data_IF_076151516134
#
_entry.id   IF_076151516134
#
_cell.length_a   1.000
_cell.length_b   1.000
_cell.length_c   1.000
_cell.angle_alpha   90.00
_cell.angle_beta   90.00
_cell.angle_gamma   90.00
#
_symmetry.space_group_name_H-M   'P 1'
#
loop_
_entity.id
_entity.type
_entity.pdbx_description
1 polymer ?
#
# COMPACT_ATOMS: atom_id res chain seq x y z
N UNK A 1 -41.07 7.53 -31.82
CA UNK A 1 -41.89 5.60 -31.73
C UNK A 1 -41.65 4.88 -31.73
N UNK A 2 -41.53 4.67 -30.39
CA UNK A 2 -40.22 3.32 -29.85
C UNK A 2 -39.03 2.90 -30.61
N UNK A 3 -38.21 3.48 -30.34
CA UNK A 3 -36.88 2.42 -30.27
C UNK A 3 -36.69 1.73 -29.14
N UNK A 4 -37.12 0.57 -28.78
CA UNK A 4 -36.58 -0.70 -28.40
C UNK A 4 -36.23 -1.49 -29.05
N UNK A 5 -34.91 -1.37 -28.96
CA UNK A 5 -33.99 -2.32 -29.38
C UNK A 5 -33.00 -2.49 -28.22
N UNK A 6 -33.43 -3.91 -27.22
CA UNK A 6 -32.91 -4.22 -26.07
C UNK A 6 -32.29 -5.33 -26.97
N UNK A 7 -31.03 -5.43 -25.94
CA UNK A 7 -30.12 -6.86 -26.58
C UNK A 7 -30.22 -7.46 -27.75
N UNK A 8 -29.80 -6.82 -28.93
CA UNK A 8 -29.32 -7.53 -30.45
C UNK A 8 -27.91 -7.50 -29.89
N UNK A 9 -27.51 -8.86 -30.32
CA UNK A 9 -26.31 -9.34 -30.05
C UNK A 9 -25.30 -9.62 -28.80
N UNK A 10 -25.98 -10.02 -27.82
CA UNK A 10 -24.95 -10.73 -26.40
C UNK A 10 -24.55 -11.70 -27.79
N UNK A 11 -23.16 -11.52 -27.34
CA UNK A 11 -22.31 -13.00 -27.74
C UNK A 11 -22.03 -13.66 -28.58
N UNK A 12 -22.12 -12.64 -29.89
CA UNK A 12 -21.51 -13.40 -31.35
C UNK A 12 -20.32 -14.06 -31.28
N UNK A 13 -20.46 -15.63 -31.15
CA UNK A 13 -19.27 -16.11 -30.68
C UNK A 13 -18.67 -15.91 -29.47
N UNK A 14 -19.07 -16.30 -28.41
CA UNK A 14 -17.96 -16.58 -27.06
C UNK A 14 -17.33 -18.12 -27.80
N UNK A 15 -15.68 -17.73 -28.24
CA UNK A 15 -15.31 -18.20 -29.87
C UNK A 15 -15.05 -19.67 -29.69
N UNK A 16 -15.44 -20.82 -30.70
CA UNK A 16 -15.34 -21.53 -30.35
C UNK A 16 -13.95 -22.26 -29.33
N UNK A 17 -13.60 -22.13 -28.45
CA UNK A 17 -12.33 -23.13 -28.58
C UNK A 17 -12.39 -24.61 -28.71
N UNK A 18 -11.57 -24.67 -29.59
CA UNK A 18 -11.34 -25.93 -29.88
C UNK A 18 -11.27 -27.32 -29.17
N UNK A 19 -12.43 -27.52 -28.53
CA UNK A 19 -12.43 -28.56 -27.42
C UNK A 19 -11.30 -29.57 -28.45
N UNK A 20 -9.80 -30.31 -27.63
CA UNK A 20 -9.89 -31.52 -28.13
C UNK A 20 -10.10 -32.23 -27.19
N UNK A 21 -10.63 -33.50 -27.83
CA UNK A 21 -11.63 -34.56 -27.16
C UNK A 21 -10.39 -35.41 -26.17
N UNK A 22 -10.79 -35.19 -25.19
CA UNK A 22 -10.04 -36.31 -24.17
C UNK A 22 -11.01 -37.01 -23.97
N UNK A 23 -10.54 -38.03 -25.00
CA UNK A 23 -10.85 -39.06 -24.69
C UNK A 23 -10.66 -39.89 -23.41
N UNK A 24 -11.53 -39.41 -22.60
CA UNK A 24 -11.32 -40.35 -21.21
C UNK A 24 -12.13 -41.75 -21.30
N UNK A 25 -12.35 -42.79 -21.78
CA UNK A 25 -13.59 -43.64 -21.61
C UNK A 25 -13.22 -44.42 -20.29
N UNK A 26 -14.02 -43.44 -19.00
CA UNK A 26 -14.73 -43.70 -18.24
C UNK A 26 -15.63 -44.89 -18.52
N UNK A 27 -14.72 -46.24 -17.83
CA UNK A 27 -14.76 -47.68 -17.70
C UNK A 27 -15.82 -48.00 -16.57
N UNK A 28 -17.04 -48.43 -17.13
CA UNK A 28 -18.28 -48.94 -15.66
C UNK A 28 -17.21 -49.63 -15.24
N UNK A 29 -17.28 -50.61 -13.97
CA UNK A 29 -17.11 -51.22 -13.08
C UNK A 29 -18.91 -52.67 -12.81
N UNK A 30 -18.46 -53.70 -13.38
CA UNK A 30 -19.63 -54.36 -13.56
C UNK A 30 -20.92 -54.58 -12.03
N UNK A 31 -20.54 -54.31 -11.17
CA UNK A 31 -21.17 -54.59 -9.95
C UNK A 31 -21.39 -52.94 -9.12
N UNK A 32 -21.56 -51.82 -10.14
CA UNK A 32 -21.67 -50.75 -9.72
C UNK A 32 -23.83 -50.45 -9.94
N UNK A 33 -24.53 -50.55 -8.81
CA UNK A 33 -25.79 -50.75 -9.11
C UNK A 33 -25.98 -48.90 -9.43
N UNK A 34 -26.92 -48.95 -11.06
CA UNK A 34 -26.54 -48.02 -11.52
C UNK A 34 -28.00 -47.10 -10.77
N UNK A 35 -28.80 -47.76 -9.89
CA UNK A 35 -29.81 -46.74 -9.28
C UNK A 35 -28.92 -45.95 -7.69
N UNK A 36 -27.95 -45.92 -7.52
CA UNK A 36 -27.15 -45.74 -6.38
C UNK A 36 -26.14 -44.56 -6.94
N UNK A 37 -26.50 -44.15 -8.36
CA UNK A 37 -25.48 -43.34 -8.84
C UNK A 37 -26.18 -41.64 -9.14
N UNK A 38 -25.29 -41.00 -8.66
CA UNK A 38 -25.38 -39.30 -9.02
C UNK A 38 -25.92 -38.85 -10.14
N UNK A 39 -26.84 -37.68 -10.75
CA UNK A 39 -26.87 -36.94 -11.87
C UNK A 39 -25.72 -36.88 -12.41
N UNK A 40 -24.58 -36.21 -11.75
CA UNK A 40 -23.34 -36.24 -12.77
C UNK A 40 -22.60 -37.72 -13.51
N UNK A 41 -22.58 -38.74 -11.81
CA UNK A 41 -22.49 -39.53 -12.63
C UNK A 41 -22.73 -40.67 -13.71
N UNK A 42 -24.38 -39.90 -13.63
CA UNK A 42 -24.96 -41.01 -14.83
C UNK A 42 -24.84 -39.77 -16.02
N UNK A 43 -24.26 -38.83 -16.10
CA UNK A 43 -24.93 -37.62 -17.19
C UNK A 43 -23.16 -38.26 -17.65
N UNK A 44 -22.05 -38.21 -16.85
CA UNK A 44 -20.71 -38.90 -17.80
C UNK A 44 -20.26 -40.42 -18.43
N UNK A 45 -21.28 -41.05 -17.38
CA UNK A 45 -21.62 -42.31 -18.01
C UNK A 45 -22.52 -42.59 -19.53
N UNK A 46 -23.50 -41.47 -19.91
CA UNK A 46 -24.28 -41.80 -20.73
C UNK A 46 -23.38 -41.56 -21.80
N UNK A 47 -23.94 -42.31 -23.33
CA UNK A 47 -22.80 -43.11 -24.29
C UNK A 47 -23.42 -41.72 -25.49
N UNK A 48 -24.17 -41.45 -25.20
CA UNK A 48 -24.87 -40.16 -26.29
C UNK A 48 -25.71 -39.08 -25.81
N UNK A 49 -25.39 -37.70 -26.69
CA UNK A 49 -26.10 -36.51 -26.20
C UNK A 49 -27.37 -37.04 -25.75
N UNK A 50 -28.00 -37.88 -26.40
CA UNK A 50 -29.80 -38.29 -26.24
C UNK A 50 -29.71 -38.88 -25.59
N UNK A 51 -29.07 -39.97 -24.42
CA UNK A 51 -28.95 -40.49 -23.57
C UNK A 51 -28.73 -39.30 -22.38
N UNK A 52 -28.03 -38.45 -22.58
CA UNK A 52 -27.64 -37.07 -21.36
C UNK A 52 -29.14 -36.06 -21.20
N UNK A 53 -29.57 -35.77 -22.60
CA UNK A 53 -30.83 -35.30 -22.98
C UNK A 53 -31.83 -36.13 -21.97
N UNK A 54 -32.10 -37.72 -21.73
CA UNK A 54 -33.13 -38.21 -21.17
C UNK A 54 -32.93 -37.64 -19.72
N UNK A 55 -31.94 -37.86 -19.15
CA UNK A 55 -31.55 -37.74 -17.89
C UNK A 55 -31.91 -36.06 -17.31
N UNK A 56 -32.07 -35.14 -18.43
CA UNK A 56 -32.54 -34.10 -18.21
C UNK A 56 -33.47 -33.52 -18.88
N UNK A 57 -34.60 -34.36 -18.52
CA UNK A 57 -35.73 -34.08 -19.73
C UNK A 57 -36.46 -32.81 -19.86
N UNK A 58 -36.23 -32.02 -18.77
CA UNK A 58 -37.15 -30.72 -18.66
C UNK A 58 -36.72 -29.23 -18.93
N UNK A 59 -36.90 -28.99 -20.15
CA UNK A 59 -36.46 -27.36 -20.99
C UNK A 59 -35.76 -26.30 -19.94
N UNK A 60 -36.28 -26.48 -18.77
CA UNK A 60 -35.55 -25.78 -17.71
C UNK A 60 -34.24 -25.87 -17.72
N UNK A 61 -34.05 -27.40 -17.43
CA UNK A 61 -32.74 -28.27 -16.74
C UNK A 61 -31.38 -27.83 -17.98
N UNK A 62 -31.59 -26.88 -19.21
CA UNK A 62 -30.71 -26.17 -19.98
C UNK A 62 -30.69 -25.17 -20.33
N UNK A 63 -31.67 -24.32 -19.40
CA UNK A 63 -31.48 -22.93 -18.78
C UNK A 63 -30.50 -22.55 -17.94
N UNK A 64 -29.58 -21.53 -18.09
CA UNK A 64 -28.91 -21.31 -17.02
C UNK A 64 -29.08 -20.10 -17.01
N UNK A 65 -29.58 -18.97 -15.72
CA UNK A 65 -29.62 -18.08 -15.63
C UNK A 65 -28.51 -17.61 -14.79
N UNK A 66 -27.94 -16.53 -15.46
CA UNK A 66 -26.62 -15.34 -14.90
C UNK A 66 -27.24 -14.84 -14.16
N UNK A 67 -28.02 -13.90 -14.30
CA UNK A 67 -28.81 -12.83 -13.68
C UNK A 67 -29.80 -13.34 -11.83
N UNK A 68 -29.94 -14.27 -11.75
CA UNK A 68 -30.90 -14.44 -11.00
C UNK A 68 -30.41 -15.53 -10.27
N UNK A 69 -29.30 -16.41 -10.29
CA UNK A 69 -28.31 -17.51 -10.12
C UNK A 69 -28.23 -17.73 -8.27
N UNK A 70 -28.35 -18.90 -7.63
CA UNK A 70 -28.09 -19.13 -6.46
C UNK A 70 -27.38 -19.42 -6.00
N UNK A 71 -26.60 -20.72 -7.25
CA UNK A 71 -24.93 -21.19 -7.01
C UNK A 71 -24.28 -21.00 -7.85
N UNK A 72 -23.00 -21.47 -7.47
CA UNK A 72 -21.83 -20.71 -8.22
C UNK A 72 -21.38 -19.37 -7.99
N UNK A 73 -22.38 -18.42 -7.18
CA UNK A 73 -22.25 -17.27 -6.78
C UNK A 73 -20.85 -16.65 -6.22
N UNK A 74 -20.22 -16.18 -6.21
CA UNK A 74 -18.93 -15.99 -5.62
C UNK A 74 -19.25 -14.10 -5.40
N UNK A 75 -19.25 -13.69 -4.03
CA UNK A 75 -19.53 -12.00 -4.14
C UNK A 75 -18.24 -11.52 -3.02
N UNK A 76 -18.19 -10.38 -3.48
CA UNK A 76 -17.08 -9.32 -2.78
C UNK A 76 -17.93 -8.12 -2.58
N UNK A 77 -17.26 -7.03 -1.77
CA UNK A 77 -17.47 -5.75 -1.58
C UNK A 77 -17.19 -5.40 -2.86
N UNK A 78 -16.32 -5.70 -3.84
CA UNK A 78 -16.59 -4.90 -5.47
C UNK A 78 -17.01 -5.62 -6.38
N UNK A 79 -18.15 -6.65 -6.42
CA UNK A 79 -19.05 -6.76 -7.00
C UNK A 79 -19.36 -8.53 -6.67
N UNK A 80 -19.61 -9.38 -7.74
CA UNK A 80 -19.57 -10.73 -7.65
C UNK A 80 -19.65 -11.37 -8.85
N UNK A 81 -19.25 -12.73 -9.17
CA UNK A 81 -18.80 -13.59 -10.29
C UNK A 81 -20.13 -14.80 -10.26
N UNK A 82 -20.31 -15.15 -11.47
CA UNK A 82 -21.41 -16.49 -11.25
C UNK A 82 -20.87 -17.46 -12.77
N UNK A 83 -20.93 -18.46 -11.66
CA UNK A 83 -20.12 -19.56 -12.93
C UNK A 83 -21.39 -20.36 -13.19
N UNK A 84 -21.08 -20.87 -14.38
CA UNK A 84 -21.88 -22.04 -14.79
C UNK A 84 -21.20 -23.22 -15.42
N UNK A 85 -20.27 -24.18 -14.17
CA UNK A 85 -19.55 -24.85 -14.69
C UNK A 85 -20.30 -26.69 -14.62
N UNK A 86 -20.13 -27.99 -15.03
CA UNK A 86 -20.77 -28.80 -14.87
C UNK A 86 -21.02 -29.48 -13.22
N UNK A 87 -20.62 -28.37 -12.54
CA UNK A 87 -21.32 -28.55 -11.29
C UNK A 87 -22.37 -28.16 -10.59
N UNK A 88 -22.41 -26.62 -11.03
CA UNK A 88 -23.58 -25.61 -11.01
C UNK A 88 -24.54 -25.69 -12.39
N UNK A 89 -24.36 -26.03 -13.70
CA UNK A 89 -25.30 -26.53 -14.37
C UNK A 89 -25.27 -27.81 -15.16
N UNK A 90 -25.01 -29.00 -14.83
CA UNK A 90 -24.93 -30.33 -14.75
C UNK A 90 -25.08 -30.56 -16.83
N UNK A 91 -25.98 -29.87 -17.77
CA UNK A 91 -26.29 -29.72 -18.73
C UNK A 91 -24.80 -29.56 -19.64
N UNK A 92 -23.83 -28.56 -19.15
CA UNK A 92 -22.82 -28.48 -19.67
C UNK A 92 -21.89 -29.78 -19.38
N UNK A 93 -22.40 -31.18 -19.11
CA UNK A 93 -21.73 -32.50 -19.04
C UNK A 93 -21.44 -33.03 -20.24
N UNK A 94 -19.81 -33.02 -20.96
CA UNK A 94 -20.30 -33.56 -22.78
C UNK A 94 -19.78 -32.58 -23.30
N UNK A 95 -20.33 -31.02 -22.62
CA UNK A 95 -20.04 -29.76 -23.84
C UNK A 95 -18.77 -29.52 -24.32
N UNK A 96 -17.90 -30.34 -23.07
CA UNK A 96 -16.27 -29.12 -23.15
C UNK A 96 -15.92 -27.86 -22.79
N UNK A 97 -17.24 -26.99 -22.30
CA UNK A 97 -17.32 -25.73 -22.07
C UNK A 97 -17.65 -25.14 -20.58
N UNK A 98 -17.15 -24.06 -20.34
CA UNK A 98 -17.98 -23.84 -19.48
C UNK A 98 -17.96 -21.80 -19.22
N UNK A 99 -19.04 -21.21 -18.40
CA UNK A 99 -18.56 -19.52 -18.18
C UNK A 99 -18.98 -19.14 -17.10
N UNK A 100 -18.15 -17.71 -16.89
CA UNK A 100 -18.60 -17.28 -15.83
C UNK A 100 -18.94 -15.71 -16.39
N UNK A 101 -19.87 -15.14 -15.89
CA UNK A 101 -20.42 -13.50 -15.84
C UNK A 101 -19.50 -12.85 -14.67
N UNK A 102 -19.15 -11.96 -15.16
CA UNK A 102 -18.55 -11.07 -13.95
C UNK A 102 -19.75 -9.81 -13.62
N UNK A 103 -20.44 -9.27 -12.38
CA UNK A 103 -20.98 -8.22 -12.56
C UNK A 103 -19.70 -7.36 -12.02
N UNK A 104 -18.74 -6.49 -12.14
CA UNK A 104 -18.41 -5.57 -11.33
C UNK A 104 -19.00 -4.02 -11.14
N UNK A 105 -18.89 -3.93 -9.85
CA UNK A 105 -19.26 -2.60 -9.18
C UNK A 105 -18.13 -1.53 -9.80
N UNK A 106 -18.46 -0.55 -9.69
CA UNK A 106 -17.00 0.53 -9.52
C UNK A 106 -16.04 0.47 -9.16
N UNK A 107 -15.12 0.66 -9.61
CA UNK A 107 -13.73 -0.01 -8.62
C UNK A 107 -13.65 -1.51 -8.52
N UNK A 108 -14.25 -2.33 -8.69
CA UNK A 108 -14.60 -3.46 -8.84
C UNK A 108 -13.13 -4.11 -8.78
N UNK A 109 -12.41 -5.40 -8.17
CA UNK A 109 -11.43 -5.92 -8.26
C UNK A 109 -11.27 -7.56 -8.66
N UNK A 110 -11.60 -8.43 -9.57
CA UNK A 110 -11.44 -9.53 -9.59
C UNK A 110 -10.08 -9.76 -9.54
N UNK A 111 -9.36 -9.97 -8.32
CA UNK A 111 -8.23 -10.59 -8.08
C UNK A 111 -7.69 -11.30 -8.29
N UNK A 112 -6.02 -11.47 -8.17
CA UNK A 112 -4.99 -12.39 -9.20
C UNK A 112 -5.32 -13.89 -8.89
N UNK A 113 -5.63 -14.24 -10.06
CA UNK A 113 -5.94 -15.98 -10.26
C UNK A 113 -5.30 -16.82 -11.11
N UNK A 114 -5.64 -17.70 -11.31
CA UNK A 114 -5.15 -18.66 -12.70
C UNK A 114 -6.76 -19.74 -12.44
N UNK A 115 -6.49 -20.25 -14.39
CA UNK A 115 -7.57 -20.90 -14.46
C UNK A 115 -6.69 -22.60 -14.60
N UNK A 116 -6.48 -23.62 -13.66
CA UNK A 116 -5.27 -24.99 -14.14
C UNK A 116 -5.66 -25.56 -15.43
N UNK A 117 -7.03 -25.42 -15.62
CA UNK A 117 -7.35 -26.82 -16.91
C UNK A 117 -7.89 -26.13 -17.98
N UNK A 118 -7.80 -24.50 -18.18
CA UNK A 118 -8.75 -23.98 -19.21
C UNK A 118 -8.07 -22.87 -19.79
N UNK A 119 -7.71 -22.35 -20.47
CA UNK A 119 -7.15 -21.07 -21.32
C UNK A 119 -8.32 -19.91 -21.19
N UNK A 120 -8.84 -18.78 -21.02
CA UNK A 120 -10.18 -17.84 -20.52
C UNK A 120 -9.62 -16.78 -21.96
N UNK A 121 -11.33 -17.03 -22.45
CA UNK A 121 -11.35 -15.80 -23.37
C UNK A 121 -12.63 -14.99 -22.68
N UNK A 122 -12.16 -13.36 -22.43
CA UNK A 122 -13.18 -12.16 -21.88
C UNK A 122 -13.48 -11.80 -22.43
N UNK A 123 -14.22 -11.10 -22.99
CA UNK A 123 -14.84 -10.27 -23.38
C UNK A 123 -16.01 -9.17 -22.66
N UNK A 124 -15.83 -7.55 -22.44
CA UNK A 124 -16.87 -7.07 -21.84
C UNK A 124 -17.80 -6.68 -22.44
N UNK A 125 -19.11 -6.79 -21.74
CA UNK A 125 -20.35 -6.74 -22.85
C UNK A 125 -20.85 -5.13 -21.82
N UNK A 126 -20.65 -4.78 -20.88
CA UNK A 126 -20.78 -3.40 -20.61
C UNK A 126 -19.68 -2.79 -19.45
N UNK A 127 -19.77 -1.49 -20.10
CA UNK A 127 -18.39 -0.95 -19.00
C UNK A 127 -16.83 -0.73 -19.44
N UNK A 128 -16.07 -0.57 -18.86
CA UNK A 128 -14.59 -0.93 -19.24
C UNK A 128 -14.11 -1.82 -18.28
N UNK A 129 -13.03 -2.81 -18.89
CA UNK A 129 -12.08 -3.81 -17.64
C UNK A 129 -10.87 -3.21 -18.20
N UNK A 130 -10.08 -3.28 -17.15
CA UNK A 130 -8.53 -3.36 -17.29
C UNK A 130 -8.17 -4.85 -16.98
N UNK A 131 -7.50 -5.23 -17.88
CA UNK A 131 -7.24 -6.96 -17.87
C UNK A 131 -5.45 -7.15 -17.76
N UNK A 132 -5.38 -7.75 -17.33
CA UNK A 132 -3.73 -7.91 -16.72
C UNK A 132 -2.97 -9.05 -16.27
N UNK A 133 -1.63 -9.45 -17.19
CA UNK A 133 -1.36 -10.87 -17.75
C UNK A 133 -0.20 -11.54 -17.60
N UNK A 134 0.33 -12.78 -16.79
CA UNK A 134 1.59 -12.78 -17.23
C UNK A 134 1.94 -14.30 -17.16
N UNK A 135 1.78 -14.60 -18.81
CA UNK A 135 1.79 -15.59 -18.95
C UNK A 135 3.00 -17.10 -18.20
N UNK A 136 3.89 -16.77 -18.40
CA UNK A 136 5.18 -17.44 -17.67
C UNK A 136 5.96 -16.98 -17.23
N UNK A 137 6.98 -17.45 -16.70
CA UNK A 137 8.55 -16.72 -16.75
C UNK A 137 9.12 -16.65 -17.77
N UNK A 138 9.86 -15.34 -17.72
CA UNK A 138 10.44 -14.76 -18.81
C UNK A 138 9.54 -14.31 -20.00
N UNK A 139 8.13 -14.31 -19.88
CA UNK A 139 7.44 -13.75 -20.61
C UNK A 139 7.16 -12.19 -20.07
N UNK A 140 6.75 -11.11 -21.15
CA UNK A 140 6.64 -9.91 -20.72
C UNK A 140 5.41 -9.65 -19.53
N UNK A 141 5.10 -8.95 -18.56
CA UNK A 141 3.81 -8.56 -18.02
C UNK A 141 3.14 -7.46 -19.18
N UNK A 142 1.65 -8.08 -19.28
CA UNK A 142 0.72 -7.29 -20.43
C UNK A 142 -0.70 -6.61 -19.72
N UNK A 143 -0.72 -5.63 -19.68
CA UNK A 143 -1.84 -4.61 -19.47
C UNK A 143 -2.61 -4.12 -20.52
N UNK A 144 -3.93 -4.48 -20.83
CA UNK A 144 -4.72 -3.58 -21.44
C UNK A 144 -6.14 -3.23 -20.99
N UNK A 145 -6.69 -1.97 -21.50
CA UNK A 145 -7.60 -1.96 -21.17
C UNK A 145 -9.04 -2.33 -22.40
N UNK A 146 -10.17 -2.95 -21.81
CA UNK A 146 -11.23 -3.10 -22.86
C UNK A 146 -11.91 -2.73 -22.62
N UNK A 147 -12.74 -2.17 -23.73
CA UNK A 147 -14.14 -1.82 -23.42
C UNK A 147 -15.23 -2.61 -23.98
N UNK A 148 -16.13 -1.65 -24.34
CA UNK A 148 -17.90 -2.79 -24.58
C UNK A 148 -17.56 -3.09 -25.63
N UNK A 149 -17.27 -4.88 -25.70
CA UNK A 149 -17.49 -5.59 -27.15
C UNK A 149 -15.70 -5.74 -27.51
N UNK A 150 -14.89 -5.58 -26.74
CA UNK A 150 -13.15 -5.87 -26.49
C UNK A 150 -13.10 -6.98 -26.02
N UNK A 151 -12.20 -8.23 -26.46
CA UNK A 151 -12.01 -9.21 -25.84
C UNK A 151 -10.62 -9.66 -25.33
N UNK A 152 -10.00 -9.87 -24.52
CA UNK A 152 -8.73 -10.52 -24.67
C UNK A 152 -8.54 -11.84 -23.95
N UNK A 153 -7.55 -12.64 -23.62
CA UNK A 153 -7.53 -13.85 -23.32
C UNK A 153 -6.07 -14.02 -22.32
N UNK A 154 -6.67 -15.05 -21.80
CA UNK A 154 -5.96 -15.45 -20.79
C UNK A 154 -5.46 -17.22 -20.59
N UNK A 155 -3.73 -17.47 -21.44
CA UNK A 155 -3.46 -18.69 -21.23
C UNK A 155 -3.97 -19.37 -20.03
N UNK A 156 -4.00 -20.84 -20.54
CA UNK A 156 -4.08 -21.73 -19.58
C UNK A 156 -2.96 -21.20 -18.36
N UNK A 157 -3.49 -21.86 -16.69
CA UNK A 157 -2.20 -21.58 -15.92
C UNK A 157 -1.31 -19.98 -15.67
N UNK A 158 -1.81 -19.42 -16.61
CA UNK A 158 -1.33 -17.75 -17.07
C UNK A 158 -2.11 -17.31 -15.61
N UNK A 159 -1.26 -16.55 -14.81
CA UNK A 159 -1.88 -15.78 -14.03
C UNK A 159 -2.31 -14.30 -14.72
N UNK A 160 -3.45 -13.89 -14.01
CA UNK A 160 -4.55 -12.91 -14.89
C UNK A 160 -5.07 -12.16 -13.80
N UNK A 161 -5.77 -11.09 -14.08
CA UNK A 161 -6.79 -10.20 -13.57
C UNK A 161 -7.23 -9.36 -14.25
N UNK A 162 -8.47 -8.60 -13.85
CA UNK A 162 -9.18 -7.93 -14.18
C UNK A 162 -9.85 -6.86 -12.59
N UNK A 163 -9.57 -5.16 -13.48
CA UNK A 163 -10.22 -4.16 -12.88
C UNK A 163 -11.23 -3.35 -13.11
N UNK A 164 -12.00 -3.03 -12.80
CA UNK A 164 -12.86 -1.89 -13.68
C UNK A 164 -12.67 -0.45 -13.16
N UNK A 165 -11.83 0.42 -14.18
CA UNK A 165 -11.38 1.28 -13.84
C UNK A 165 -12.27 2.69 -13.70
N UNK A 166 -13.41 2.39 -13.79
CA UNK A 166 -14.56 3.76 -14.07
C UNK A 166 -15.28 3.75 -12.67
N UNK A 167 -16.58 4.90 -12.48
CA UNK A 167 -17.14 4.81 -11.69
C UNK A 167 -18.33 4.49 -11.77
N UNK A 168 -19.23 3.75 -12.57
CA UNK A 168 -20.25 2.77 -13.36
C UNK A 168 -19.74 1.63 -13.24
N UNK A 169 -20.61 0.58 -13.02
CA UNK A 169 -20.66 -1.30 -13.07
C UNK A 169 -20.25 -0.95 -14.68
N UNK A 170 -18.99 -2.46 -14.45
CA UNK A 170 -19.03 -3.02 -15.47
C UNK A 170 -19.79 -4.55 -15.83
N UNK A 171 -19.94 -5.21 -16.77
CA UNK A 171 -20.01 -6.91 -16.93
C UNK A 171 -18.89 -7.48 -17.94
N UNK A 172 -18.80 -8.17 -18.21
CA UNK A 172 -17.67 -8.91 -18.94
C UNK A 172 -18.06 -11.08 -18.55
N UNK A 173 -17.96 -11.10 -19.56
CA UNK A 173 -18.37 -12.95 -19.70
C UNK A 173 -16.79 -13.54 -19.98
N UNK A 174 -16.99 -14.27 -19.35
CA UNK A 174 -15.64 -15.27 -19.51
C UNK A 174 -16.34 -16.57 -19.73
N UNK A 175 -15.32 -17.31 -20.81
CA UNK A 175 -15.67 -18.71 -22.05
C UNK A 175 -14.60 -19.52 -21.46
N UNK A 176 -14.33 -20.73 -21.20
CA UNK A 176 -13.44 -21.51 -20.95
C UNK A 176 -13.77 -23.01 -21.75
N UNK A 177 -12.28 -23.59 -22.60
CA UNK A 177 -12.37 -24.71 -22.91
C UNK A 177 -12.31 -25.72 -22.23
N UNK A 178 -13.26 -25.82 -20.65
CA UNK A 178 -13.47 -27.29 -20.30
C UNK A 178 -14.65 -26.61 -19.47
N UNK A 179 -15.12 -27.71 -19.07
CA UNK A 179 -16.40 -27.45 -18.37
C UNK A 179 -16.16 -27.60 -16.43
N UNK A 180 -15.14 -27.72 -16.21
CA UNK A 180 -14.35 -27.45 -14.75
C UNK A 180 -13.11 -26.54 -15.18
N UNK A 181 -12.49 -25.59 -15.39
CA UNK A 181 -11.77 -24.73 -15.44
C UNK A 181 -10.94 -24.75 -14.37
N UNK A 182 -11.28 -24.79 -13.03
CA UNK A 182 -10.41 -24.80 -11.68
C UNK A 182 -10.82 -23.17 -11.76
N UNK A 183 -10.55 -22.74 -10.23
CA UNK A 183 -9.77 -21.26 -9.67
C UNK A 183 -8.76 -21.18 -8.93
N UNK A 184 -7.80 -20.62 -8.75
CA UNK A 184 -7.15 -20.50 -8.05
C UNK A 184 -6.70 -19.36 -7.74
N UNK A 185 -6.52 -18.51 -6.76
CA UNK A 185 -6.77 -17.03 -6.04
C UNK A 185 -5.10 -17.19 -6.08
N UNK A 186 -4.22 -16.12 -6.24
CA UNK A 186 -3.14 -16.43 -6.57
C UNK A 186 -2.49 -16.29 -5.41
N UNK A 187 -2.42 -15.18 -4.59
CA UNK A 187 -2.70 -14.78 -3.15
C UNK A 187 -2.71 -15.62 -2.05
N UNK A 188 -3.66 -15.69 -1.75
CA UNK A 188 -4.68 -16.83 -1.10
C UNK A 188 -4.09 -17.81 -1.14
N UNK A 189 -3.57 -18.56 -2.09
CA UNK A 189 -2.99 -19.86 -2.20
C UNK A 189 -1.29 -20.18 -1.99
N UNK A 190 -0.46 -18.87 -2.61
CA UNK A 190 0.83 -18.40 -1.96
C UNK A 190 0.48 -18.04 -0.30
N UNK A 191 -0.13 -17.85 0.48
CA UNK A 191 0.10 -17.82 1.78
C UNK A 191 -1.07 -18.93 2.62
N UNK A 192 -1.80 -19.79 1.92
CA UNK A 192 -2.10 -20.77 2.44
C UNK A 192 -0.96 -22.18 2.59
N UNK A 193 -0.02 -21.89 2.02
CA UNK A 193 1.16 -23.04 1.97
C UNK A 193 1.64 -22.44 3.55
N UNK A 194 2.43 -23.38 4.01
CA UNK A 194 3.26 -23.97 5.37
C UNK A 194 4.23 -22.12 5.64
N UNK A 195 4.08 -22.34 7.00
CA UNK A 195 4.37 -20.40 7.29
C UNK A 195 5.92 -20.41 7.05
N UNK A 196 6.87 -21.81 7.08
CA UNK A 196 8.36 -21.80 6.46
C UNK A 196 8.16 -22.01 5.07
N UNK A 197 7.59 -22.33 4.45
CA UNK A 197 7.56 -22.53 3.17
C UNK A 197 7.34 -20.84 2.38
N UNK A 198 6.94 -20.24 3.05
CA UNK A 198 5.99 -18.58 3.12
C UNK A 198 6.99 -18.32 3.00
N UNK A 199 7.70 -18.31 4.22
CA UNK A 199 9.09 -17.40 4.80
C UNK A 199 9.75 -17.09 3.76
N UNK A 200 10.62 -18.93 3.52
CA UNK A 200 11.68 -18.77 2.51
C UNK A 200 11.05 -18.26 0.82
N UNK A 201 10.44 -18.30 1.00
CA UNK A 201 9.54 -17.85 -0.53
C UNK A 201 9.76 -16.76 -0.50
N UNK A 202 9.24 -15.57 0.87
CA UNK A 202 9.22 -14.12 0.90
C UNK A 202 10.57 -13.56 1.35
N UNK A 203 12.02 -14.34 1.06
CA UNK A 203 13.24 -13.50 1.50
C UNK A 203 13.93 -14.48 2.97
N UNK A 204 12.93 -15.08 3.61
CA UNK A 204 13.44 -15.19 5.01
C UNK A 204 13.07 -14.61 6.40
N UNK A 205 14.00 -14.38 7.03
CA UNK A 205 13.58 -14.39 8.25
C UNK A 205 14.46 -13.13 8.72
N UNK A 206 13.25 -12.10 8.88
CA UNK A 206 13.80 -10.45 8.88
C UNK A 206 12.81 -10.01 7.94
N UNK A 207 12.57 -10.37 6.80
CA UNK A 207 11.72 -9.45 6.07
C UNK A 207 9.85 -9.43 6.11
N UNK A 208 9.34 -11.00 6.75
CA UNK A 208 7.99 -11.38 7.37
C UNK A 208 8.22 -11.77 8.60
N UNK A 209 7.68 -12.03 9.85
CA UNK A 209 7.32 -13.05 10.71
C UNK A 209 6.48 -14.26 11.07
N UNK A 210 6.48 -14.59 11.62
CA UNK A 210 4.97 -15.93 11.68
C UNK A 210 4.47 -15.36 12.16
N UNK A 211 4.05 -14.20 12.74
CA UNK A 211 2.75 -13.50 13.46
C UNK A 211 2.40 -12.79 12.47
N UNK A 212 2.90 -12.16 11.90
CA UNK A 212 2.84 -11.06 10.18
C UNK A 212 2.04 -12.11 9.01
N UNK A 213 2.54 -13.23 9.15
CA UNK A 213 1.46 -14.31 8.09
C UNK A 213 0.38 -14.15 8.66
N UNK A 214 0.12 -14.69 10.12
CA UNK A 214 -1.24 -15.08 10.50
C UNK A 214 -2.20 -13.80 10.76
N UNK A 215 -1.66 -11.92 10.36
CA UNK A 215 -2.21 -11.24 10.66
C UNK A 215 -2.89 -10.69 9.17
N UNK A 216 -1.36 -11.13 8.29
CA UNK A 216 -1.88 -10.86 6.70
C UNK A 216 -2.74 -11.97 6.37
N UNK A 217 -3.20 -13.17 6.31
CA UNK A 217 -4.12 -14.00 5.84
C UNK A 217 -5.33 -13.21 6.19
N UNK A 218 -5.43 -12.76 7.92
CA UNK A 218 -6.69 -12.21 8.05
C UNK A 218 -7.67 -10.71 7.21
N UNK A 219 -6.20 -10.21 6.39
CA UNK A 219 -6.26 -9.23 5.34
C UNK A 219 -6.55 -8.87 3.82
N UNK A 220 -6.28 -10.48 3.23
CA UNK A 220 -6.65 -10.93 2.32
C UNK A 220 -8.16 -10.49 1.95
N UNK A 221 -8.46 -9.94 0.80
CA UNK A 221 -9.95 -9.83 0.72
C UNK A 221 -10.42 -11.00 -0.41
N UNK A 222 -12.03 -11.14 0.18
CA UNK A 222 -12.13 -12.18 -0.65
C UNK A 222 -12.44 -11.47 -2.13
N UNK A 223 -12.55 -12.33 -3.26
CA UNK A 223 -12.87 -12.04 -4.55
C UNK A 223 -14.61 -12.04 -4.92
N UNK A 224 -14.83 -10.78 -5.07
CA UNK A 224 -14.66 -9.53 -6.35
C UNK A 224 -14.19 -8.57 -4.96
N UNK A 225 -12.87 -8.41 -5.19
CA UNK A 225 -12.52 -7.07 -3.87
C UNK A 225 -12.53 -5.57 -4.53
N UNK A 226 -13.37 -4.62 -3.21
CA UNK A 226 -13.61 -3.18 -3.49
C UNK A 226 -12.12 -2.91 -3.75
N UNK A 227 -11.39 -2.83 -5.13
CA UNK A 227 -10.64 -1.87 -5.78
C UNK A 227 -9.55 -1.69 -5.73
N UNK A 228 -8.83 -0.98 -6.59
CA UNK A 228 -7.03 -0.73 -6.19
C UNK A 228 -7.41 1.08 -6.48
N UNK A 229 -6.87 1.53 -5.12
CA UNK A 229 -6.84 2.78 -4.75
C UNK A 229 -6.93 4.48 -5.20
N UNK A 230 -6.40 4.19 -6.52
CA UNK A 230 -6.43 5.06 -7.43
C UNK A 230 -7.70 5.65 -8.46
N UNK A 231 -8.40 4.31 -8.31
CA UNK A 231 -10.11 4.40 -8.81
C UNK A 231 -10.90 4.39 -7.76
N UNK A 232 -10.70 4.13 -6.31
CA UNK A 232 -11.63 4.36 -4.91
C UNK A 232 -11.80 6.02 -4.54
N UNK A 233 -10.36 6.80 -4.83
CA UNK A 233 -10.21 7.87 -4.62
C UNK A 233 -10.74 8.72 -6.24
N UNK A 234 -10.87 8.67 -7.39
CA UNK A 234 -11.30 9.19 -8.25
C UNK A 234 -12.90 9.20 -8.20
N UNK A 235 -13.20 8.07 -7.69
CA UNK A 235 -14.79 7.97 -7.74
C UNK A 235 -15.40 8.35 -6.06
N UNK A 236 -14.66 8.54 -5.21
CA UNK A 236 -15.22 8.94 -4.02
C UNK A 236 -16.12 7.78 -3.36
N UNK A 237 -15.79 6.45 -3.38
CA UNK A 237 -16.38 5.28 -2.69
C UNK A 237 -15.75 4.84 -2.07
N UNK A 238 -16.23 4.48 -0.88
CA UNK A 238 -16.40 3.83 0.57
C UNK A 238 -14.41 4.72 1.17
N UNK A 239 -15.24 5.85 1.35
CA UNK A 239 -13.83 6.55 2.25
C UNK A 239 -14.26 6.65 3.51
N UNK A 240 -15.12 5.63 4.09
CA UNK A 240 -15.77 5.40 5.54
C UNK A 240 -15.44 3.84 5.09
N UNK A 241 -14.59 3.50 5.53
CA UNK A 241 -14.24 2.12 6.24
C UNK A 241 -13.40 1.38 5.83
N UNK A 242 -12.73 1.41 5.00
CA UNK A 242 -11.92 0.37 4.76
C UNK A 242 -10.81 0.35 4.35
N UNK A 243 -9.71 0.82 5.38
CA UNK A 243 -8.16 1.10 5.22
C UNK A 243 -7.27 0.00 5.49
N UNK A 244 -8.05 -1.50 4.88
CA UNK A 244 -7.25 -3.00 5.19
C UNK A 244 -6.29 -3.57 4.57
N UNK A 245 -6.17 -3.09 3.55
CA UNK A 245 -4.78 -4.06 2.67
C UNK A 245 -4.18 -3.14 2.29
N UNK A 246 -4.10 -2.08 1.44
CA UNK A 246 -2.78 -1.31 0.50
C UNK A 246 -2.60 -0.55 1.72
N UNK A 247 -3.12 -0.44 2.85
CA UNK A 247 -2.11 0.30 3.94
C UNK A 247 -0.96 -0.48 4.80
N UNK A 248 -0.12 -1.67 4.01
CA UNK A 248 0.86 -2.52 5.16
C UNK A 248 2.07 -2.76 4.25
N UNK A 249 1.65 -2.65 2.89
CA UNK A 249 3.09 -2.02 2.18
C UNK A 249 3.21 -0.56 1.92
N UNK A 250 2.63 0.39 2.29
CA UNK A 250 2.56 2.01 2.54
C UNK A 250 2.96 2.07 3.79
N UNK A 251 2.16 1.72 4.83
CA UNK A 251 2.38 2.23 6.48
C UNK A 251 3.37 1.71 6.79
N UNK A 252 4.66 0.66 6.31
CA UNK A 252 5.43 1.11 6.53
C UNK A 252 6.50 1.83 6.02
N UNK A 253 5.72 3.06 5.30
CA UNK A 253 6.12 4.11 5.15
C UNK A 253 4.94 5.44 5.06
N UNK A 254 4.33 5.97 5.71
CA UNK A 254 3.28 6.81 5.39
C UNK A 254 2.16 6.68 5.57
N UNK A 255 1.33 7.39 6.87
CA UNK A 255 -0.07 7.79 7.05
C UNK A 255 -1.40 7.83 6.09
N UNK A 256 -2.30 7.78 7.25
CA UNK A 256 -4.01 7.75 7.22
C UNK A 256 -4.26 8.63 6.83
N UNK A 257 -5.12 8.59 5.68
CA UNK A 257 -6.36 9.36 5.12
C UNK A 257 -7.39 10.32 5.53
N UNK A 258 -6.93 10.28 7.08
CA UNK A 258 -7.52 11.32 7.55
C UNK A 258 -7.05 12.75 7.28
N UNK A 259 -7.90 13.87 6.92
CA UNK A 259 -6.84 15.32 6.74
C UNK A 259 -5.67 14.96 7.58
N UNK A 260 -4.42 15.15 6.99
CA UNK A 260 -3.28 14.88 7.77
C UNK A 260 -2.90 16.40 8.19
N UNK A 261 -3.85 16.73 9.10
CA UNK A 261 -3.09 17.59 10.36
C UNK A 261 -1.75 17.01 10.86
N UNK A 262 -0.93 18.12 10.89
CA UNK A 262 0.08 17.08 11.33
C UNK A 262 -0.17 16.99 12.71
N UNK A 263 0.50 15.79 13.43
CA UNK A 263 0.50 15.02 14.86
C UNK A 263 0.06 15.93 15.95
N UNK A 264 1.34 16.92 15.47
CA UNK A 264 1.06 18.12 16.71
C UNK A 264 -0.07 18.80 17.00
N UNK A 265 -0.48 19.47 15.51
CA UNK A 265 -2.37 20.09 16.00
C UNK A 265 -3.59 18.65 15.82
N UNK A 266 -3.42 17.18 16.23
CA UNK A 266 -4.47 16.21 16.21
C UNK A 266 -4.52 16.23 17.55
N UNK A 267 -2.66 15.91 18.24
CA UNK A 267 -2.63 15.74 19.71
C UNK A 267 -2.23 16.79 20.70
N UNK A 268 -2.63 17.58 19.81
CA UNK A 268 -2.26 19.14 20.80
C UNK A 268 -1.00 19.28 21.77
N UNK A 269 -0.04 18.43 21.20
CA UNK A 269 1.28 17.71 21.82
C UNK A 269 2.22 18.25 20.99
N UNK A 270 3.70 18.71 21.74
CA UNK A 270 4.49 18.60 21.03
C UNK A 270 5.65 17.58 21.35
N UNK A 271 6.45 17.51 20.48
CA UNK A 271 7.48 16.32 20.76
C UNK A 271 9.48 16.68 21.44
N UNK A 272 9.03 18.01 21.93
CA UNK A 272 9.81 18.42 22.96
C UNK A 272 9.18 20.00 23.21
N UNK A 273 9.69 20.76 24.32
CA UNK A 273 9.88 22.20 24.44
C UNK A 273 10.27 23.09 22.75
N UNK A 274 8.74 24.08 22.74
CA UNK A 274 9.15 25.14 21.25
C UNK A 274 10.31 26.07 21.71
N UNK A 275 10.83 25.99 23.13
CA UNK A 275 11.94 26.74 23.36
C UNK A 275 13.22 26.48 22.66
N UNK A 276 13.45 24.93 22.75
CA UNK A 276 14.84 24.98 22.47
C UNK A 276 14.73 24.88 20.96
N UNK A 277 13.57 25.21 19.97
CA UNK A 277 14.05 25.69 18.50
C UNK A 277 14.65 27.26 18.74
N UNK A 278 14.48 28.21 19.55
CA UNK A 278 14.76 29.23 19.74
C UNK A 278 16.49 29.40 19.20
N UNK A 279 16.95 28.74 19.28
CA UNK A 279 18.43 28.56 19.32
C UNK A 279 19.03 28.40 17.82
N UNK A 280 17.82 27.56 17.03
CA UNK A 280 18.18 27.08 15.65
C UNK A 280 17.60 28.19 15.11
N UNK A 281 16.57 28.92 15.41
CA UNK A 281 15.87 30.06 14.54
C UNK A 281 17.32 31.17 14.79
N UNK A 282 17.93 31.30 15.48
CA UNK A 282 18.80 32.49 15.72
C UNK A 282 20.30 31.93 15.07
N UNK A 283 20.60 30.85 14.91
CA UNK A 283 21.65 29.95 14.02
C UNK A 283 20.90 30.25 12.38
N UNK A 284 20.50 30.24 12.17
CA UNK A 284 19.69 29.78 10.55
C UNK A 284 20.12 31.50 10.32
N UNK A 285 19.13 32.53 11.03
CA UNK A 285 19.09 33.51 10.48
C UNK A 285 20.38 34.40 10.51
N UNK A 286 21.10 34.14 11.49
CA UNK A 286 22.46 34.65 12.17
C UNK A 286 23.57 34.50 10.54
N UNK A 287 23.69 32.82 10.42
CA UNK A 287 24.62 32.30 9.37
C UNK A 287 24.21 32.83 8.33
N UNK A 288 22.95 32.50 7.83
CA UNK A 288 21.92 33.00 6.75
C UNK A 288 22.86 34.27 5.92
N UNK A 289 22.91 35.28 7.06
CA UNK A 289 23.48 36.85 6.22
C UNK A 289 25.21 36.63 7.03
N UNK A 290 25.81 36.18 8.13
CA UNK A 290 27.33 36.26 8.29
C UNK A 290 28.26 35.28 7.43
N UNK A 291 27.90 34.16 7.15
CA UNK A 291 29.05 33.06 7.02
C UNK A 291 28.49 32.51 5.41
N UNK A 292 27.47 32.65 4.75
CA UNK A 292 27.02 31.85 3.78
C UNK A 292 28.10 32.89 2.09
N UNK A 293 28.41 32.23 1.30
CA UNK A 293 29.52 32.95 0.45
C UNK A 293 28.44 33.08 -1.25
N UNK A 294 27.58 32.04 -1.54
CA UNK A 294 26.74 31.87 -2.61
C UNK A 294 25.39 32.45 -2.48
N UNK A 295 24.69 32.50 -3.60
CA UNK A 295 23.07 32.34 -3.44
C UNK A 295 22.26 31.44 -3.20
N UNK A 296 23.43 30.34 -3.84
CA UNK A 296 22.65 28.62 -3.11
C UNK A 296 22.46 28.37 -1.58
N UNK A 297 23.80 28.88 -1.31
CA UNK A 297 24.14 28.41 0.19
C UNK A 297 23.26 29.79 0.93
N UNK A 298 23.01 30.84 0.78
CA UNK A 298 22.00 31.52 1.33
C UNK A 298 20.51 31.03 0.98
N UNK A 299 19.91 30.86 0.17
CA UNK A 299 18.78 29.93 -0.22
C UNK A 299 18.81 28.86 0.77
N UNK A 300 19.66 27.60 0.97
CA UNK A 300 19.38 26.72 1.84
C UNK A 300 19.15 27.04 3.56
N UNK A 301 20.36 28.14 3.74
CA UNK A 301 20.06 28.55 5.44
C UNK A 301 18.65 29.00 5.14
N UNK A 302 18.14 29.85 4.55
CA UNK A 302 16.75 30.75 4.56
C UNK A 302 15.42 29.42 4.73
N UNK A 303 16.45 28.68 3.39
CA UNK A 303 14.78 27.31 3.50
C UNK A 303 14.77 26.81 5.02
N UNK A 304 16.10 26.15 5.91
CA UNK A 304 15.79 25.82 6.78
C UNK A 304 15.47 27.02 8.05
N UNK A 305 15.56 28.03 7.93
CA UNK A 305 15.17 28.85 8.53
C UNK A 305 13.89 28.85 8.64
N UNK A 306 13.01 28.65 7.07
CA UNK A 306 11.52 28.78 7.12
C UNK A 306 11.08 27.86 7.50
N UNK A 307 11.73 26.75 7.40
CA UNK A 307 10.79 25.43 8.43
C UNK A 307 11.01 25.07 9.87
N UNK A 308 12.03 25.68 10.34
CA UNK A 308 11.96 26.11 11.67
C UNK A 308 10.64 27.43 12.11
N UNK A 309 10.83 28.39 11.43
CA UNK A 309 9.50 28.91 11.69
C UNK A 309 8.04 28.67 11.50
N UNK A 310 7.97 27.97 10.69
CA UNK A 310 6.74 27.14 10.24
C UNK A 310 6.29 26.00 11.53
N UNK A 311 7.25 25.22 11.81
CA UNK A 311 7.34 24.33 13.07
C UNK A 311 6.59 25.36 13.83
N UNK A 312 7.68 26.25 14.39
CA UNK A 312 7.64 26.94 15.89
C UNK A 312 5.94 27.67 15.74
N UNK A 313 5.81 28.32 14.64
CA UNK A 313 4.77 28.60 14.45
C UNK A 313 3.04 27.92 14.96
N UNK A 314 3.70 26.85 14.10
CA UNK A 314 2.26 25.79 14.30
C UNK A 314 2.57 25.01 15.29
N UNK A 315 3.28 24.79 16.33
CA UNK A 315 3.29 24.47 17.40
C UNK A 315 2.83 25.67 18.55
N UNK A 316 3.37 26.88 18.06
CA UNK A 316 2.26 27.56 19.66
C UNK A 316 1.03 27.59 19.18
N UNK A 317 0.36 27.66 17.81
CA UNK A 317 -0.57 27.84 17.59
C UNK A 317 -1.88 26.38 17.93
N UNK A 318 -1.10 25.28 17.76
CA UNK A 318 -1.59 24.11 17.95
C UNK A 318 -1.76 23.46 19.52
N UNK A 319 -1.09 23.73 20.06
CA UNK A 319 -0.56 23.06 21.44
C UNK A 319 -0.77 24.18 22.41
N UNK A 320 -0.89 25.12 22.44
CA UNK A 320 -0.74 25.99 23.30
C UNK A 320 -2.38 26.96 23.73
N UNK A 321 -2.86 27.38 24.58
CA UNK A 321 -4.74 27.82 24.75
C UNK A 321 -4.24 29.02 24.17
N UNK A 322 -5.10 30.31 24.03
CA UNK A 322 -5.23 31.20 23.16
C UNK A 322 -4.65 32.06 24.45
N UNK A 323 -5.00 32.34 25.38
CA UNK A 323 -4.34 32.91 26.09
C UNK A 323 -3.77 33.12 26.60
N UNK A 324 -2.75 32.17 26.24
CA UNK A 324 -1.25 31.28 26.52
C UNK A 324 0.04 32.13 25.22
N UNK A 325 -0.65 32.04 24.31
CA UNK A 325 0.21 32.03 22.82
C UNK A 325 1.44 33.12 22.50
N UNK A 326 0.42 34.43 23.28
CA UNK A 326 1.04 35.73 23.14
C UNK A 326 1.94 36.10 24.08
N UNK A 327 2.42 35.19 25.27
CA UNK A 327 3.18 34.97 26.34
C UNK A 327 4.18 33.89 25.43
N UNK A 328 4.01 32.95 25.42
CA UNK A 328 5.09 31.89 24.23
C UNK A 328 5.29 32.61 23.28
N UNK A 329 4.89 33.01 22.20
CA UNK A 329 5.70 34.10 21.33
C UNK A 329 6.50 34.80 21.73
N UNK A 330 6.12 36.02 22.66
CA UNK A 330 7.17 36.80 23.15
C UNK A 330 8.27 36.41 23.49
N UNK A 331 8.23 35.50 24.10
CA UNK A 331 9.61 34.49 24.94
C UNK A 331 10.08 33.75 23.99
N UNK A 332 9.71 32.96 22.82
CA UNK A 332 10.41 32.59 21.50
C UNK A 332 10.91 33.68 20.56
N UNK A 333 10.33 34.97 20.35
CA UNK A 333 10.89 36.09 20.12
C UNK A 333 12.37 36.91 21.13
N UNK A 334 11.87 37.37 22.03
CA UNK A 334 13.28 37.53 22.86
C UNK A 334 14.18 36.34 22.94
N UNK A 335 13.69 35.26 23.05
CA UNK A 335 15.02 34.23 23.13
C UNK A 335 15.74 33.97 21.33
N UNK A 336 14.97 34.47 20.44
CA UNK A 336 16.08 34.71 19.14
C UNK A 336 16.39 35.63 19.61
N UNK A 337 16.12 37.21 19.69
CA UNK A 337 16.86 37.85 19.88
C UNK A 337 18.20 38.03 20.62
N UNK A 338 17.91 37.32 21.92
CA UNK A 338 19.08 36.90 22.69
C UNK A 338 19.71 36.23 22.19
N UNK A 339 19.83 34.74 21.29
CA UNK A 339 20.22 34.29 20.58
C UNK A 339 21.09 34.65 19.16
N UNK A 340 20.64 35.24 18.78
CA UNK A 340 21.08 36.32 17.76
C UNK A 340 22.42 37.43 18.13
N UNK A 341 22.48 37.77 19.48
CA UNK A 341 23.26 39.01 19.89
C UNK A 341 24.17 37.74 20.50
N UNK A 342 23.78 36.54 21.24
CA UNK A 342 25.05 36.11 21.61
C UNK A 342 26.20 35.36 20.12
N UNK A 343 25.19 35.38 19.37
CA UNK A 343 25.87 34.91 17.90
C UNK A 343 26.54 36.03 17.71
N UNK A 344 26.16 36.69 17.54
CA UNK A 344 27.33 38.03 16.95
C UNK A 344 28.22 38.47 18.20
N UNK A 345 27.67 38.13 19.37
CA UNK A 345 29.69 38.70 20.20
C UNK A 345 30.01 37.75 20.17
N UNK A 346 29.88 36.19 20.15
CA UNK A 346 30.54 35.08 19.89
C UNK A 346 31.38 35.44 18.67
N UNK A 347 30.98 35.97 17.80
CA UNK A 347 31.33 35.98 16.20
C UNK A 347 32.48 36.86 16.17
N UNK A 348 32.49 38.24 17.48
CA UNK A 348 33.72 38.96 17.58
C UNK A 348 34.44 38.43 18.10
N UNK A 349 34.51 37.57 18.82
CA UNK A 349 35.38 36.89 19.96
C UNK A 349 36.27 35.56 19.15
N UNK A 350 35.74 34.88 18.08
CA UNK A 350 35.66 33.82 17.39
C UNK A 350 34.87 34.00 15.66
N UNK A 351 35.70 34.26 14.85
CA UNK A 351 35.43 35.41 13.52
C UNK A 351 35.27 33.86 12.89
N UNK A 352 33.96 33.65 12.09
CA UNK A 352 33.94 32.60 11.28
C UNK A 352 34.51 33.68 9.92
N UNK A 353 35.46 32.84 9.63
CA UNK A 353 36.47 33.27 8.11
C UNK A 353 35.95 31.83 7.46
N UNK A 354 36.37 32.00 6.17
CA UNK A 354 35.46 31.17 5.46
C UNK A 354 35.95 29.50 5.62
N UNK A 355 36.00 29.02 6.72
CA UNK A 355 36.27 27.97 7.22
C UNK A 355 35.26 27.61 8.58
N UNK A 356 34.06 28.61 8.80
CA UNK A 356 33.00 28.21 9.54
C UNK A 356 33.11 27.28 10.71
N UNK A 357 33.91 27.87 11.53
CA UNK A 357 34.98 27.08 12.89
C UNK A 357 33.48 27.46 13.49
N UNK A 358 33.30 28.63 14.42
CA UNK A 358 32.65 29.58 15.23
C UNK A 358 30.88 28.46 14.71
N UNK A 359 30.35 28.54 13.37
CA UNK A 359 29.61 28.57 12.98
C UNK A 359 29.05 26.80 13.35
N UNK A 360 30.04 26.00 12.80
CA UNK A 360 30.31 24.44 12.91
C UNK A 360 30.32 23.93 14.18
N UNK A 361 30.67 24.48 15.09
CA UNK A 361 30.66 24.23 17.06
C UNK A 361 29.39 24.46 17.57
N UNK A 362 28.84 25.46 16.88
CA UNK A 362 27.54 26.66 17.60
C UNK A 362 26.45 25.18 17.06
N UNK A 363 26.68 25.40 15.37
CA UNK A 363 25.45 24.25 15.33
C UNK A 363 25.75 22.64 15.80
N UNK A 364 26.81 22.30 15.92
CA UNK A 364 26.75 20.78 16.27
C UNK A 364 26.16 20.88 17.96
N UNK A 365 26.23 21.75 18.89
CA UNK A 365 25.91 21.55 20.04
C UNK A 365 24.14 22.16 20.30
N UNK A 366 23.72 22.84 19.25
CA UNK A 366 21.98 22.41 19.60
C UNK A 366 21.45 21.88 18.92
N UNK A 367 22.07 20.71 18.16
CA UNK A 367 21.39 19.14 18.08
C UNK A 367 21.23 18.46 19.46
N UNK A 368 22.39 18.59 20.57
CA UNK A 368 21.85 17.92 21.81
C UNK A 368 21.22 18.25 22.69
N UNK A 369 19.90 19.20 22.75
CA UNK A 369 18.90 19.26 23.20
C UNK A 369 17.92 19.03 23.01
N UNK A 370 18.02 18.43 21.09
CA UNK A 370 16.72 18.40 20.73
C UNK A 370 16.16 16.50 20.79
N UNK A 371 17.47 16.03 20.34
CA UNK A 371 17.32 14.75 20.49
C UNK A 371 16.90 14.12 21.72
N UNK A 372 17.49 14.38 22.47
CA UNK A 372 17.26 13.83 23.99
C UNK A 372 16.47 13.64 25.09
N UNK A 373 15.68 15.83 24.86
CA UNK A 373 14.68 16.08 25.58
C UNK A 373 13.50 14.59 24.59
N UNK A 374 13.73 14.44 23.10
CA UNK A 374 12.50 13.71 22.91
C UNK A 374 12.17 12.57 23.53
N UNK A 375 13.71 11.82 23.37
CA UNK A 375 13.79 10.80 24.28
C UNK A 375 13.15 10.56 25.95
N UNK A 376 13.75 11.31 26.36
CA UNK A 376 13.48 11.51 27.79
C UNK A 376 11.91 11.95 27.98
N UNK A 377 11.10 13.15 27.13
CA UNK A 377 9.43 12.97 27.28
C UNK A 377 9.19 11.42 26.66
N UNK A 378 9.14 10.66 25.53
CA UNK A 378 8.91 9.57 25.63
C UNK A 378 9.06 8.93 26.64
N UNK A 379 10.05 8.45 27.71
CA UNK A 379 10.31 7.32 28.42
C UNK A 379 9.96 8.15 29.87
N UNK A 380 9.86 9.13 29.78
CA UNK A 380 9.15 9.87 31.05
C UNK A 380 7.27 9.92 31.20
N UNK A 381 6.79 10.47 30.01
CA UNK A 381 5.47 10.42 29.77
C UNK A 381 4.57 9.01 29.67
N UNK A 382 5.22 7.80 29.16
CA UNK A 382 4.60 6.95 28.30
C UNK A 382 4.10 6.98 27.32
N UNK A 383 4.11 7.90 26.71
CA UNK A 383 3.21 8.99 25.99
C UNK A 383 3.56 9.13 24.52
N UNK A 384 3.14 8.62 23.07
CA UNK A 384 3.72 8.85 21.94
C UNK A 384 2.89 10.05 21.36
N UNK A 385 1.88 10.92 22.15
CA UNK A 385 1.45 11.87 21.58
C UNK A 385 2.36 13.21 21.43
N UNK A 386 2.10 14.01 20.36
CA UNK A 386 3.36 14.74 20.13
C UNK A 386 4.11 13.89 19.19
N UNK A 387 4.87 13.08 19.24
CA UNK A 387 5.78 12.36 18.90
C UNK A 387 5.18 11.79 17.66
N UNK A 388 6.01 11.39 16.56
CA UNK A 388 5.96 10.81 15.36
C UNK A 388 7.30 10.23 14.54
N UNK A 389 7.31 9.36 13.54
CA UNK A 389 8.67 8.86 13.05
C UNK A 389 8.58 9.51 11.83
N UNK A 390 7.87 10.31 11.39
CA UNK A 390 8.00 11.60 10.44
C UNK A 390 9.10 12.72 10.93
N UNK A 391 8.51 13.25 11.91
CA UNK A 391 9.31 13.80 13.06
C UNK A 391 10.39 13.45 13.54
N UNK A 392 10.67 12.07 13.09
CA UNK A 392 12.41 11.68 13.27
C UNK A 392 12.91 11.07 12.49
N UNK A 393 12.23 10.75 11.24
CA UNK A 393 13.15 10.96 9.99
C UNK A 393 13.45 12.18 9.23
N UNK A 394 12.90 13.32 9.40
CA UNK A 394 12.99 14.51 9.23
C UNK A 394 13.96 14.86 9.92
N UNK A 395 13.99 15.11 10.84
CA UNK A 395 15.22 15.22 12.32
C UNK A 395 16.78 14.64 11.68
N UNK A 396 16.42 13.14 11.67
CA UNK A 396 17.36 12.30 10.91
C UNK A 396 18.28 12.79 10.08
N UNK A 397 16.99 12.67 8.83
CA UNK A 397 18.48 12.92 7.91
C UNK A 397 18.64 14.24 7.74
N UNK A 398 18.21 15.51 8.29
CA UNK A 398 18.66 16.60 8.85
C UNK A 398 20.24 16.79 9.70
N UNK A 399 20.24 15.73 10.70
CA UNK A 399 21.40 15.49 11.02
C UNK A 399 22.65 14.85 10.15
N UNK A 400 22.13 13.87 9.19
CA UNK A 400 23.44 12.95 8.14
C UNK A 400 23.20 13.89 7.34
N UNK A 401 22.54 14.56 6.74
CA UNK A 401 23.04 16.14 5.82
C UNK A 401 24.04 17.20 6.17
N UNK A 402 23.72 17.23 7.67
CA UNK A 402 24.28 18.41 8.36
C UNK A 402 26.03 17.70 8.05
N UNK A 403 26.12 16.78 9.08
CA UNK A 403 27.21 15.49 9.43
C UNK A 403 27.89 15.59 7.71
N UNK A 404 27.53 14.99 7.07
CA UNK A 404 28.14 14.60 5.45
C UNK A 404 28.42 15.84 5.07
N UNK A 405 27.71 16.54 4.74
CA UNK A 405 28.78 18.05 4.55
C UNK A 405 29.94 18.52 5.26
N UNK A 406 30.23 18.12 6.36
CA UNK A 406 31.12 18.88 7.04
C UNK A 406 32.43 17.30 6.93
N UNK A 407 31.64 16.10 7.32
CA UNK A 407 32.82 15.01 6.54
C UNK A 407 33.34 15.25 5.72
N UNK A 408 31.92 15.46 4.58
CA UNK A 408 33.03 15.52 3.11
C UNK A 408 33.80 17.03 2.97
N UNK A 409 33.83 17.88 3.52
CA UNK A 409 34.63 18.90 3.61
C UNK A 409 36.06 18.71 4.22
N UNK A 410 35.82 17.67 5.61
CA UNK A 410 37.20 17.61 6.22
C UNK A 410 37.71 16.27 4.93
N UNK A 411 37.11 15.27 4.26
CA UNK A 411 37.67 14.46 3.61
C UNK A 411 38.16 14.75 2.23
N UNK A 412 37.75 16.30 1.53
CA UNK A 412 38.77 16.93 0.47
C UNK A 412 39.13 18.08 0.72
N UNK A 413 39.55 18.86 2.08
CA UNK A 413 40.09 20.11 2.31
C UNK A 413 40.56 19.28 3.48
N UNK A 414 41.48 18.02 4.30
CA UNK A 414 41.41 18.66 5.52
C UNK A 414 42.17 20.07 6.53
N UNK A 415 42.94 20.18 5.82
CA UNK A 415 43.64 21.17 6.44
C UNK A 415 43.02 22.37 7.00
N UNK A 416 41.66 22.60 6.16
CA UNK A 416 41.13 23.56 6.80
C UNK A 416 39.28 23.30 7.56
N UNK A 417 39.65 21.87 7.86
CA UNK A 417 38.54 21.38 8.28
C UNK A 417 38.84 20.52 9.42
N UNK A 418 39.91 20.29 9.77
CA UNK A 418 40.99 19.45 10.56
C UNK A 418 40.31 19.59 11.94
N UNK A 419 39.43 20.23 12.38
CA UNK A 419 38.81 20.65 13.84
C UNK A 419 37.36 19.54 13.67
N UNK A 420 36.88 19.28 12.59
CA UNK A 420 36.01 18.09 12.62
C UNK A 420 36.11 16.97 12.49
N UNK A 421 37.65 16.42 12.25
CA UNK A 421 38.50 14.77 12.32
C UNK A 421 38.61 14.76 13.76
N UNK A 422 38.66 16.08 14.27
CA UNK A 422 39.22 16.23 15.86
C UNK A 422 38.18 15.19 16.95
N UNK A 423 38.63 14.44 18.39
CA UNK A 423 37.85 13.57 19.33
C UNK A 423 36.98 14.44 19.67
N UNK A 424 37.25 15.62 19.58
CA UNK A 424 35.61 16.15 20.43
C UNK A 424 34.64 16.30 19.37
N UNK A 425 35.20 16.40 18.25
CA UNK A 425 33.85 16.67 17.08
C UNK A 425 32.97 15.22 16.83
N UNK A 426 33.98 14.16 16.82
CA UNK A 426 33.47 12.88 16.66
C UNK A 426 32.54 12.33 17.78
N UNK A 427 33.23 12.49 19.46
CA UNK A 427 32.54 12.24 20.16
C UNK A 427 31.40 12.99 20.35
N UNK A 428 30.79 14.26 20.55
CA UNK A 428 29.80 15.06 20.15
C UNK A 428 28.66 14.68 19.21
N UNK A 429 29.68 14.09 17.73
CA UNK A 429 28.45 13.82 16.93
C UNK A 429 27.76 12.38 16.95
N UNK A 430 28.81 11.90 17.80
CA UNK A 430 28.77 10.44 18.47
C UNK A 430 27.31 10.75 19.51
N UNK A 431 27.13 11.63 20.16
CA UNK A 431 26.62 12.09 21.40
C UNK A 431 25.14 12.55 21.09
N UNK A 432 25.13 12.83 20.03
CA UNK A 432 24.24 14.14 19.16
C UNK A 432 23.34 12.72 18.00
N UNK A 433 23.74 12.16 17.67
CA UNK A 433 23.36 11.01 16.92
C UNK A 433 22.35 9.86 17.43
N UNK A 434 23.15 9.39 18.89
CA UNK A 434 22.66 8.13 19.80
C UNK A 434 21.24 8.63 19.95
N UNK A 435 20.65 9.54 20.46
CA UNK A 435 19.38 9.75 20.98
C UNK A 435 18.58 9.65 19.76
N UNK A 436 18.70 9.93 18.50
CA UNK A 436 18.00 9.76 17.05
C UNK A 436 18.40 7.97 16.98
N UNK A 437 19.25 7.23 17.29
CA UNK A 437 19.12 6.15 16.72
C UNK A 437 18.22 5.58 17.90
N UNK A 438 18.09 5.51 19.33
CA UNK A 438 17.36 5.45 20.34
C UNK A 438 15.81 5.86 20.28
N UNK A 439 15.30 6.70 19.48
CA UNK A 439 13.94 7.47 19.45
C UNK A 439 13.22 6.34 18.50
N UNK A 440 13.51 5.49 17.65
CA UNK A 440 12.40 5.10 17.25
C UNK A 440 11.90 3.61 17.61
N UNK A 441 13.33 2.84 18.53
CA UNK A 441 12.94 1.58 19.25
C UNK A 441 12.02 2.03 20.53
N UNK A 442 12.44 3.51 20.59
CA UNK A 442 11.51 3.95 22.33
C UNK A 442 10.02 4.44 22.06
N UNK A 443 10.13 4.61 20.40
CA UNK A 443 8.47 5.15 20.42
C UNK A 443 8.18 3.96 19.70
N UNK A 444 8.68 2.63 19.11
CA UNK A 444 7.67 1.89 18.78
C UNK A 444 7.20 1.04 20.18
N UNK A 445 8.28 0.99 21.02
CA UNK A 445 8.51 0.09 22.18
C UNK A 445 7.18 1.00 23.28
N UNK A 446 7.15 1.96 22.98
CA UNK A 446 5.70 2.79 23.74
C UNK A 446 4.47 2.29 22.96
N UNK A 447 4.39 2.47 22.05
CA UNK A 447 3.28 2.20 21.50
C UNK A 447 2.85 0.87 21.57
N UNK A 448 3.37 -0.14 20.94
CA UNK A 448 3.57 -1.19 21.97
C UNK A 448 2.67 -1.85 23.56
N UNK A 449 3.52 -0.84 24.10
CA UNK A 449 2.81 -1.30 25.22
C UNK A 449 1.56 -0.90 25.29
N UNK A 450 1.46 0.01 25.09
CA UNK A 450 -0.45 0.71 24.97
C UNK A 450 -1.91 0.11 24.21
N UNK A 451 -1.23 -1.12 23.02
CA UNK A 451 -1.96 -1.74 22.52
C UNK A 451 -2.25 -3.25 23.60
N UNK A 452 -1.51 -2.92 24.54
CA UNK A 452 -1.82 -4.44 25.30
C UNK A 452 -1.99 -3.96 26.74
N UNK A 453 -2.69 -2.76 26.92
CA UNK A 453 -3.38 -2.27 28.36
C UNK A 453 -4.85 -1.74 27.76
N UNK A 454 -5.46 -1.34 26.03
CA UNK A 454 -6.46 -1.43 25.59
C UNK A 454 -6.75 -2.96 24.64
#
# INVERSE_FOLDING_TARGET
MHIQLPTLLLAALASTALSTPLSNKKRFDANTDPSTLTLQQKLDLAPTEVDRIALLPNPEDHVFSFQDATIGVTTGLGGHTVKADRSTFPALIGSSGSMTVGFIGPCGFNTPHTHPRSAELNIVVEGTLKGSVTAENGAPHMQHTLEKFQMTVFPQGAMHTEWNPDCVPAVFVASFSNEDPGVQQTLQTLVGFEDEVVRAAMGGDGVIDGKDLESFRKYIPANVALGVESCLQKCKIGMTGSRAVASYIMRGMGDDGEKRDIRTYSDKRCAGPVLCVCGNLSYEFFYALTTTSTTFERTCFLAWLGLDVLFTTTAVVSTYAPGRRRTITIRIFMGFLVGVLALYVLSMTFPDDRQQITAYWTGILLELPVGWVSVYLLLKNQDTRGHSIEIWVTRFLGCLAAYSVFIWRYLNVPENWAYVGSIWSIGIMVLTIIPEMIYPFTFIWISMQKKKIL
#
